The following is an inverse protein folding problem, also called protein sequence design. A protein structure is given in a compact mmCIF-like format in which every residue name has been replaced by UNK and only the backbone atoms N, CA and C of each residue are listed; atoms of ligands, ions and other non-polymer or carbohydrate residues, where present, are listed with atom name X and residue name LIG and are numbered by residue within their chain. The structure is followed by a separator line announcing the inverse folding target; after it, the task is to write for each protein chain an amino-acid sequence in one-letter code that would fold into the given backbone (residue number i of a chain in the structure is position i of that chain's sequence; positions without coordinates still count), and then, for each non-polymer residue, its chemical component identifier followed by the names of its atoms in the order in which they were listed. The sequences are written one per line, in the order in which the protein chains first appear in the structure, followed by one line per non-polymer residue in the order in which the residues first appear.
data_IF_933217190162
#
_entry.id   IF_933217190162
#
_cell.length_a   1.000
_cell.length_b   1.000
_cell.length_c   1.000
_cell.angle_alpha   90.00
_cell.angle_beta   90.00
_cell.angle_gamma   90.00
#
_symmetry.space_group_name_H-M   'P 1'
#
loop_
_entity.id
_entity.type
_entity.pdbx_description
1 polymer ?
#
# COMPACT_ATOMS: atom_id res chain seq x y z
N UNK A 1 15.15 -23.55 5.55
CA UNK A 1 13.76 -23.01 6.79
C UNK A 1 13.94 -21.66 6.63
N UNK A 2 12.52 -21.30 5.68
CA UNK A 2 11.79 -19.44 5.11
C UNK A 2 10.88 -19.84 6.76
N UNK A 3 11.46 -18.85 7.26
CA UNK A 3 10.94 -18.56 8.42
C UNK A 3 9.96 -17.45 8.04
N UNK A 4 8.63 -17.42 8.29
CA UNK A 4 7.18 -16.36 8.63
C UNK A 4 7.20 -15.75 9.31
N UNK A 5 8.17 -14.50 8.92
CA UNK A 5 8.66 -13.60 10.05
C UNK A 5 7.04 -12.97 10.01
N UNK A 6 6.97 -12.16 11.42
CA UNK A 6 5.89 -11.34 12.28
C UNK A 6 5.43 -10.24 11.78
N UNK A 7 4.25 -10.02 11.76
CA UNK A 7 3.12 -9.24 10.71
C UNK A 7 4.10 -8.65 9.59
N UNK A 8 4.14 -9.38 8.79
CA UNK A 8 3.87 -8.57 7.22
C UNK A 8 2.52 -7.93 6.84
N UNK A 9 2.28 -6.43 6.69
CA UNK A 9 1.52 -5.95 5.30
C UNK A 9 1.83 -6.19 4.15
N UNK A 10 1.14 -7.24 3.59
CA UNK A 10 1.14 -6.98 2.19
C UNK A 10 0.60 -6.27 1.30
N UNK A 11 1.22 -5.78 0.53
CA UNK A 11 0.10 -4.82 -0.68
C UNK A 11 -0.23 -5.52 -1.64
N UNK A 12 -1.55 -5.90 -2.08
CA UNK A 12 -2.05 -6.33 -3.39
C UNK A 12 -3.10 -5.48 -4.22
N UNK A 13 -2.59 -5.02 -5.20
CA UNK A 13 -2.82 -4.62 -6.49
C UNK A 13 -4.10 -4.80 -7.29
N UNK A 14 -5.70 -5.14 -7.30
CA UNK A 14 -6.56 -6.00 -8.09
C UNK A 14 -7.47 -4.72 -9.01
N UNK A 15 -7.16 -5.91 -10.30
CA UNK A 15 -8.10 -4.59 -11.35
C UNK A 15 -9.32 -4.88 -11.24
N UNK A 16 -10.16 -3.43 -11.80
CA UNK A 16 -11.00 -3.98 -11.67
C UNK A 16 -11.95 -3.64 -12.80
N UNK A 17 -12.95 -4.09 -13.41
CA UNK A 17 -14.00 -3.59 -14.41
C UNK A 17 -14.49 -2.71 -13.59
N UNK A 18 -14.42 -0.87 -14.12
CA UNK A 18 -14.65 -0.03 -13.89
C UNK A 18 -16.26 0.37 -13.76
N UNK A 19 -16.92 0.29 -12.54
CA UNK A 19 -18.38 0.76 -12.76
C UNK A 19 -18.49 1.96 -11.21
N UNK A 20 -19.62 2.94 -11.61
CA UNK A 20 -20.26 3.41 -10.66
C UNK A 20 -21.55 2.78 -10.14
N UNK A 21 -21.45 3.25 -8.83
CA UNK A 21 -22.67 2.91 -8.01
C UNK A 21 -23.07 3.49 -6.78
N UNK A 22 -23.88 3.89 -6.88
CA UNK A 22 -24.77 4.85 -5.69
C UNK A 22 -24.61 4.30 -4.18
N UNK A 23 -24.09 4.89 -3.02
CA UNK A 23 -24.48 3.86 -2.47
C UNK A 23 -25.00 4.38 -0.84
N UNK A 24 -26.06 4.21 -0.42
CA UNK A 24 -27.14 5.29 0.38
C UNK A 24 -26.65 4.49 2.10
N UNK A 25 -26.22 3.56 2.34
CA UNK A 25 -25.78 3.27 3.87
C UNK A 25 -24.59 4.05 4.31
N UNK A 26 -23.76 5.06 3.61
CA UNK A 26 -22.86 5.63 4.37
C UNK A 26 -22.90 7.13 4.09
N UNK A 27 -23.86 7.78 3.99
CA UNK A 27 -24.09 9.40 3.93
C UNK A 27 -24.69 9.34 2.29
N UNK A 28 -25.41 8.61 1.67
CA UNK A 28 -25.15 8.99 0.02
C UNK A 28 -24.19 9.41 -0.96
N UNK A 29 -23.30 8.34 -1.32
CA UNK A 29 -22.47 8.85 -2.58
C UNK A 29 -22.54 8.19 -3.34
N UNK A 30 -21.95 8.66 -4.82
CA UNK A 30 -21.42 7.63 -5.82
C UNK A 30 -20.17 6.98 -5.37
N UNK A 31 -19.76 5.60 -5.17
CA UNK A 31 -18.70 4.47 -5.39
C UNK A 31 -18.17 4.58 -6.84
N UNK A 32 -16.95 3.76 -7.25
CA UNK A 32 -16.23 3.46 -7.85
C UNK A 32 -15.80 4.44 -8.57
N UNK A 33 -15.85 6.02 -8.39
CA UNK A 33 -14.04 6.97 -9.10
C UNK A 33 -13.21 6.71 -8.43
N UNK A 34 -12.53 7.91 -8.62
CA UNK A 34 -11.43 8.15 -8.02
C UNK A 34 -11.70 9.68 -7.14
N UNK A 35 -12.48 10.04 -6.79
CA UNK A 35 -13.32 11.47 -6.55
C UNK A 35 -13.01 11.21 -5.22
N UNK A 36 -12.98 12.23 -4.17
CA UNK A 36 -13.77 12.40 -3.08
C UNK A 36 -14.69 12.24 -2.33
N UNK A 37 -14.75 11.72 -1.09
CA UNK A 37 -16.13 11.39 -0.63
C UNK A 37 -16.88 12.74 -0.84
N UNK A 38 -16.84 14.08 -0.17
CA UNK A 38 -17.37 15.42 -0.50
C UNK A 38 -17.52 15.42 -1.89
N UNK A 39 -16.62 15.40 -2.76
CA UNK A 39 -17.25 14.83 -4.31
C UNK A 39 -18.08 14.40 -4.97
N UNK A 40 -18.14 13.09 -4.04
CA UNK A 40 -19.31 12.01 -4.81
C UNK A 40 -20.73 12.10 -4.11
N UNK A 41 -20.86 13.09 -2.82
CA UNK A 41 -21.73 13.43 -2.29
C UNK A 41 -22.95 13.07 -2.86
N UNK A 42 -24.35 12.82 -2.67
CA UNK A 42 -25.27 12.98 -3.35
C UNK A 42 -26.67 13.46 -2.25
N UNK A 43 -27.16 14.65 -2.99
CA UNK A 43 -28.35 15.23 -1.53
C UNK A 43 -29.77 15.50 -2.64
N UNK A 44 -29.45 15.15 -3.89
CA UNK A 44 -30.50 14.95 -4.86
C UNK A 44 -30.18 14.08 -5.93
N UNK A 45 -31.05 13.79 -7.06
CA UNK A 45 -31.27 13.34 -8.04
C UNK A 45 -30.44 13.87 -8.87
N UNK A 46 -30.61 15.08 -9.20
CA UNK A 46 -29.86 15.49 -10.13
C UNK A 46 -28.03 15.47 -10.31
N UNK A 47 -27.99 15.81 -8.83
CA UNK A 47 -26.28 15.33 -8.21
C UNK A 47 -26.06 14.05 -8.91
N UNK A 48 -26.58 12.64 -9.06
CA UNK A 48 -26.59 11.77 -9.30
C UNK A 48 -25.59 11.91 -11.13
N UNK A 49 -26.88 12.64 -11.60
CA UNK A 49 -26.44 12.99 -13.29
C UNK A 49 -25.25 13.32 -13.26
N UNK A 50 -25.04 14.65 -12.78
CA UNK A 50 -23.85 15.74 -12.65
C UNK A 50 -22.56 14.62 -12.30
N UNK A 51 -22.60 13.88 -11.51
CA UNK A 51 -21.51 13.11 -10.76
C UNK A 51 -20.96 12.15 -12.21
N UNK A 52 -21.64 11.41 -12.54
CA UNK A 52 -21.70 10.93 -13.70
C UNK A 52 -21.13 11.93 -14.82
N UNK A 53 -21.56 12.20 -14.99
CA UNK A 53 -20.98 13.20 -16.16
C UNK A 53 -19.41 13.42 -15.70
N UNK A 54 -19.15 14.45 -14.82
CA UNK A 54 -18.08 14.75 -14.38
C UNK A 54 -17.46 13.25 -14.04
N UNK A 55 -17.65 12.34 -13.78
CA UNK A 55 -16.56 11.40 -13.62
C UNK A 55 -16.14 10.63 -15.26
N UNK A 56 -17.31 10.66 -15.97
CA UNK A 56 -17.14 10.51 -17.55
C UNK A 56 -16.39 11.21 -18.62
N UNK A 57 -16.63 12.60 -17.62
CA UNK A 57 -15.58 13.74 -19.11
C UNK A 57 -14.59 13.74 -18.55
N UNK A 58 -14.16 13.57 -17.20
CA UNK A 58 -12.93 13.90 -16.58
C UNK A 58 -11.95 12.23 -16.94
N UNK A 59 -13.07 11.37 -17.20
CA UNK A 59 -12.56 9.94 -17.32
C UNK A 59 -12.13 9.29 -15.74
N UNK A 60 -12.24 9.74 -14.69
CA UNK A 60 -12.31 9.72 -12.81
C UNK A 60 -12.89 8.25 -12.60
N UNK A 61 -13.09 7.33 -13.62
CA UNK A 61 -13.16 5.92 -12.80
C UNK A 61 -12.16 4.85 -12.73
N UNK A 62 -12.33 4.27 -11.49
CA UNK A 62 -11.03 3.85 -11.08
C UNK A 62 -11.06 2.21 -11.77
N UNK A 63 -10.14 1.90 -12.37
CA UNK A 63 -10.04 0.78 -13.31
C UNK A 63 -9.16 -0.43 -11.98
N UNK A 64 -8.86 0.14 -11.21
CA UNK A 64 -7.61 -0.61 -9.83
C UNK A 64 -8.29 -0.50 -8.65
N UNK A 65 -8.38 -1.49 -7.42
CA UNK A 65 -8.37 -0.85 -6.36
C UNK A 65 -6.83 -1.35 -5.47
N UNK A 66 -6.12 -0.11 -4.69
CA UNK A 66 -5.12 -0.81 -3.59
C UNK A 66 -5.58 -1.03 -2.78
N UNK A 67 -4.86 -2.45 -2.40
CA UNK A 67 -5.40 -2.90 -0.80
C UNK A 67 -4.15 -2.82 -0.41
N UNK A 68 -4.01 -2.12 0.95
CA UNK A 68 -3.19 -2.77 2.11
C UNK A 68 -3.72 -3.75 3.28
N UNK A 69 -3.21 -5.27 3.43
CA UNK A 69 -3.68 -6.12 4.20
C UNK A 69 -2.41 -6.33 4.79
N UNK A 70 -3.08 -6.46 6.42
CA UNK A 70 -2.23 -6.91 7.16
C UNK A 70 -2.66 -8.05 7.46
N UNK A 71 -1.15 -8.84 7.56
CA UNK A 71 -1.38 -10.46 7.32
C UNK A 71 -0.72 -10.59 9.93
N UNK A 72 -2.09 -11.04 10.23
CA UNK A 72 -1.36 -11.15 11.65
C UNK A 72 -0.73 -13.07 11.59
N UNK A 73 0.77 -12.71 12.46
CA UNK A 73 1.91 -13.80 12.16
C UNK A 73 1.34 -15.19 13.11
N UNK A 74 -0.13 -15.36 13.10
CA UNK A 74 -0.50 -16.57 13.92
C UNK A 74 -1.05 -17.33 12.78
N UNK A 75 -0.83 -19.04 12.91
CA UNK A 75 -0.92 -19.68 11.40
C UNK A 75 -2.74 -19.95 11.88
N UNK A 76 -3.18 -19.85 10.78
CA UNK A 76 -4.80 -19.74 10.36
C UNK A 76 -5.52 -18.27 10.57
N UNK A 77 -4.89 -17.46 11.07
CA UNK A 77 -5.92 -16.24 11.37
C UNK A 77 -5.56 -15.68 9.89
N UNK A 78 -6.90 -14.95 9.15
CA UNK A 78 -7.45 -14.86 8.01
C UNK A 78 -6.52 -13.00 7.95
N UNK A 79 -6.31 -12.63 6.93
CA UNK A 79 -5.43 -11.21 6.42
C UNK A 79 -6.47 -10.38 6.66
N UNK A 80 -6.20 -8.94 7.31
CA UNK A 80 -7.20 -8.20 7.54
C UNK A 80 -7.01 -7.11 6.66
N UNK A 81 -8.21 -6.63 5.82
CA UNK A 81 -7.71 -5.23 5.01
C UNK A 81 -7.93 -4.20 6.00
N UNK A 82 -6.32 -3.22 5.82
CA UNK A 82 -6.29 -2.53 6.54
C UNK A 82 -6.71 -0.86 5.81
N UNK A 83 -6.42 -1.07 4.25
CA UNK A 83 -6.84 0.30 3.82
C UNK A 83 -7.22 -0.27 2.49
N UNK A 84 -8.44 0.52 1.60
CA UNK A 84 -8.76 0.12 0.77
C UNK A 84 -8.88 1.47 -0.62
N UNK A 85 -8.09 1.69 -1.59
CA UNK A 85 -8.23 2.96 -2.00
C UNK A 85 -8.32 2.66 -3.08
N UNK A 86 -9.43 3.24 -4.24
CA UNK A 86 -9.77 3.55 -5.81
C UNK A 86 -8.43 4.00 -6.33
N UNK A 87 -8.29 3.41 -7.33
CA UNK A 87 -7.33 4.22 -8.11
C UNK A 87 -6.80 3.92 -10.15
N UNK A 88 -6.67 5.20 -10.57
CA UNK A 88 -6.29 4.40 -11.80
C UNK A 88 -4.98 3.84 -12.61
N UNK A 89 -4.33 3.23 -11.18
CA UNK A 89 -3.12 2.53 -11.69
C UNK A 89 -1.77 3.44 -11.62
N UNK A 90 -2.15 4.75 -11.66
CA UNK A 90 -0.96 5.73 -12.04
C UNK A 90 -0.53 6.47 -10.71
N UNK A 91 -0.51 6.15 -9.64
CA UNK A 91 -0.06 6.56 -8.72
C UNK A 91 1.44 6.65 -8.22
N UNK A 92 2.07 7.66 -8.00
CA UNK A 92 3.39 7.89 -7.63
C UNK A 92 3.79 7.02 -6.85
N UNK A 93 5.48 7.41 -6.23
CA UNK A 93 5.72 6.48 -5.39
C UNK A 93 6.03 7.30 -4.04
N UNK A 94 5.38 8.95 -4.00
CA UNK A 94 5.12 10.01 -2.87
C UNK A 94 3.15 9.62 -2.76
N UNK A 95 2.55 9.02 -3.42
CA UNK A 95 1.20 9.02 -2.92
C UNK A 95 1.51 7.17 -2.17
N UNK A 96 2.03 6.47 -2.41
CA UNK A 96 2.30 4.72 -2.01
C UNK A 96 2.50 5.32 -0.35
N UNK A 97 3.50 6.33 -0.17
CA UNK A 97 4.06 6.44 0.66
C UNK A 97 3.33 7.33 1.83
N UNK A 98 2.55 7.99 0.89
CA UNK A 98 1.89 8.81 1.64
C UNK A 98 0.40 7.70 2.25
N UNK A 99 0.38 6.97 1.70
CA UNK A 99 -1.06 5.91 1.75
C UNK A 99 -0.18 5.06 3.46
N UNK A 100 0.83 4.46 3.33
CA UNK A 100 1.37 3.75 4.30
C UNK A 100 2.11 4.35 5.27
N UNK A 101 2.13 5.71 5.38
CA UNK A 101 2.65 6.34 6.17
C UNK A 101 1.00 6.82 7.00
N UNK A 102 -0.17 7.14 6.75
CA UNK A 102 -1.22 7.40 7.30
C UNK A 102 -1.62 6.04 7.98
N UNK A 103 -1.47 4.91 7.01
CA UNK A 103 -1.84 3.60 7.75
C UNK A 103 -0.96 3.25 8.71
N UNK A 104 0.17 3.43 9.16
CA UNK A 104 0.94 3.10 10.02
C UNK A 104 0.91 4.49 11.22
N UNK A 105 -0.05 5.34 11.14
CA UNK A 105 -0.30 6.40 12.47
C UNK A 105 -1.55 6.17 12.60
N UNK A 106 -2.78 5.50 11.59
CA UNK A 106 -3.68 5.13 12.49
C UNK A 106 -3.39 3.94 12.74
N UNK A 107 -2.71 3.08 12.12
CA UNK A 107 -2.17 1.78 13.54
C UNK A 107 -1.62 2.04 14.60
N UNK A 108 -0.52 3.21 15.22
CA UNK A 108 -0.19 3.44 15.90
C UNK A 108 -1.26 4.29 16.89
N UNK A 109 -1.93 4.69 16.99
CA UNK A 109 -3.59 4.76 17.36
C UNK A 109 -4.23 4.11 17.57
N UNK A 110 -4.36 3.14 17.27
CA UNK A 110 -5.12 1.46 17.51
C UNK A 110 -4.33 0.87 18.42
N UNK A 111 -3.25 1.51 18.49
CA UNK A 111 -1.89 0.50 19.39
C UNK A 111 -2.04 -1.11 18.74
N UNK A 112 -2.02 -1.15 17.52
CA UNK A 112 -1.89 -2.11 16.67
C UNK A 112 -0.20 -2.09 16.35
N UNK A 113 0.60 -2.88 16.57
CA UNK A 113 1.84 -3.59 16.46
C UNK A 113 2.06 -3.80 14.39
N UNK A 114 3.06 -3.16 13.99
CA UNK A 114 3.14 -3.04 12.45
C UNK A 114 4.81 -3.30 12.47
N UNK A 115 5.35 -4.56 12.24
CA UNK A 115 6.87 -4.54 12.35
C UNK A 115 7.16 -4.81 10.74
N UNK A 116 6.75 -4.80 9.73
CA UNK A 116 7.09 -4.85 8.22
C UNK A 116 5.84 -4.34 7.14
N UNK A 117 6.63 -4.02 6.16
CA UNK A 117 5.56 -3.79 5.15
C UNK A 117 6.50 -4.66 3.93
N UNK A 118 5.47 -5.34 3.20
CA UNK A 118 6.12 -6.20 1.89
C UNK A 118 5.39 -5.45 0.54
N UNK A 119 5.95 -5.66 -0.44
CA UNK A 119 5.23 -4.96 -2.28
C UNK A 119 5.83 -5.92 -2.74
N UNK A 120 5.31 -5.82 -4.07
CA UNK A 120 5.41 -6.75 -5.47
C UNK A 120 7.09 -6.27 -5.81
N UNK A 121 7.82 -5.31 -5.54
CA UNK A 121 8.86 -4.83 -6.21
C UNK A 121 8.27 -4.04 -6.95
N UNK A 122 7.47 -3.23 -7.93
CA UNK A 122 7.34 -2.47 -8.54
C UNK A 122 8.05 -1.29 -8.41
N UNK A 123 8.88 -0.33 -9.21
CA UNK A 123 10.03 0.63 -9.00
C UNK A 123 9.12 2.11 -7.75
N UNK A 124 7.98 2.35 -8.09
CA UNK A 124 7.00 3.09 -7.37
C UNK A 124 6.91 2.88 -5.84
N UNK A 125 6.62 1.55 -5.58
CA UNK A 125 6.74 0.89 -4.00
C UNK A 125 8.15 0.81 -3.92
N UNK A 126 9.15 0.64 -4.51
CA UNK A 126 10.53 0.38 -3.84
C UNK A 126 10.92 1.84 -3.33
N UNK A 127 10.44 2.87 -4.24
CA UNK A 127 10.93 4.38 -3.72
C UNK A 127 9.85 4.79 -2.61
N UNK A 128 8.58 4.14 -2.76
CA UNK A 128 7.72 4.58 -1.87
C UNK A 128 8.48 4.16 -0.12
N UNK A 129 8.93 2.84 -0.42
CA UNK A 129 9.55 2.08 0.89
C UNK A 129 10.84 3.07 1.35
N UNK A 130 11.59 3.74 0.48
CA UNK A 130 12.77 4.62 0.68
C UNK A 130 12.26 5.82 1.38
N UNK A 131 11.02 6.39 0.54
CA UNK A 131 10.07 7.94 1.32
C UNK A 131 10.33 7.50 2.51
N UNK A 132 9.64 6.47 2.66
CA UNK A 132 9.39 6.09 4.56
C UNK A 132 10.16 6.18 5.08
N UNK A 133 11.53 5.10 4.75
CA UNK A 133 12.55 4.89 6.04
C UNK A 133 13.12 6.41 5.90
N UNK A 134 12.88 7.61 5.17
CA UNK A 134 13.81 8.64 5.14
C UNK A 134 13.10 9.97 5.74
N UNK A 135 11.79 9.57 6.11
CA UNK A 135 10.41 10.55 7.00
C UNK A 135 10.91 10.32 8.47
N UNK A 136 11.90 11.34 8.72
CA UNK A 136 12.15 12.01 10.41
C UNK A 136 11.28 12.41 11.07
N UNK A 137 10.46 12.91 10.08
CA UNK A 137 9.37 13.88 11.09
C UNK A 137 8.41 12.69 11.81
N UNK A 138 8.06 11.04 11.38
CA UNK A 138 7.34 10.85 12.01
C UNK A 138 7.76 9.64 12.41
N UNK A 139 8.79 9.38 12.64
CA UNK A 139 9.55 8.45 13.52
C UNK A 139 10.26 8.94 14.54
N UNK A 140 10.33 7.95 16.02
CA UNK A 140 11.14 8.51 16.94
C UNK A 140 12.01 8.14 17.51
N UNK A 141 12.77 7.04 16.65
CA UNK A 141 14.16 6.90 16.76
C UNK A 141 14.60 5.89 15.55
N UNK A 142 15.96 5.54 15.54
CA UNK A 142 16.27 4.26 14.51
C UNK A 142 16.67 3.14 15.53
N UNK A 143 16.69 2.37 14.82
CA UNK A 143 17.94 0.80 15.60
C UNK A 143 18.63 1.02 14.46
N UNK A 144 20.00 1.07 15.22
CA UNK A 144 21.25 0.86 13.96
C UNK A 144 21.74 -0.34 14.05
N UNK A 145 22.42 -1.44 13.24
CA UNK A 145 22.98 -2.65 13.12
C UNK A 145 23.80 -2.53 12.18
N UNK A 146 25.52 -2.52 13.10
CA UNK A 146 26.47 -2.57 11.96
C UNK A 146 27.38 -3.79 11.74
N UNK A 147 27.53 -4.16 11.01
CA UNK A 147 28.62 -5.73 10.65
C UNK A 147 29.66 -5.22 9.92
N UNK A 148 30.80 -4.31 10.27
CA UNK A 148 31.87 -3.89 9.53
C UNK A 148 33.19 -4.77 8.90
N UNK A 149 32.92 -5.98 9.59
CA UNK A 149 33.55 -6.97 8.50
C UNK A 149 33.03 -6.96 7.10
N UNK A 150 31.80 -6.38 7.06
CA UNK A 150 31.26 -7.17 5.37
C UNK A 150 30.64 -5.65 4.95
N UNK A 151 30.98 -4.52 5.74
CA UNK A 151 30.66 -3.11 5.52
C UNK A 151 29.36 -2.77 5.32
N UNK A 152 28.28 -3.31 5.83
CA UNK A 152 26.70 -3.43 6.14
C UNK A 152 26.51 -2.68 7.60
N UNK A 153 25.80 -1.23 7.29
CA UNK A 153 25.03 -0.51 7.85
C UNK A 153 24.04 -0.86 7.81
N UNK A 154 22.98 -1.34 8.70
CA UNK A 154 21.57 -1.23 8.82
C UNK A 154 21.26 -0.17 9.88
N UNK A 155 20.18 0.36 9.58
CA UNK A 155 18.97 1.44 9.99
C UNK A 155 17.87 1.10 10.03
N UNK A 156 16.93 0.92 10.73
CA UNK A 156 15.40 0.58 10.84
C UNK A 156 14.94 2.06 11.84
N UNK A 157 13.36 2.76 11.16
CA UNK A 157 13.11 3.27 11.88
C UNK A 157 11.85 2.76 13.09
N UNK A 158 11.85 3.95 13.77
CA UNK A 158 10.57 3.42 15.19
C UNK A 158 10.02 4.16 15.08
N UNK A 159 8.18 3.74 14.26
CA UNK A 159 7.49 4.06 14.39
C UNK A 159 6.45 3.80 15.87
N UNK A 160 4.90 5.08 16.16
CA UNK A 160 4.88 4.40 17.31
C UNK A 160 4.11 3.24 16.86
N UNK A 161 4.54 2.64 15.87
CA UNK A 161 3.47 0.99 16.04
C UNK A 161 4.53 -0.02 16.23
N UNK A 162 5.84 0.89 16.34
CA UNK A 162 6.98 -0.01 16.93
C UNK A 162 8.34 0.01 15.56
N UNK A 163 9.43 -1.07 15.62
CA UNK A 163 10.47 -0.66 14.57
C UNK A 163 9.63 -0.94 13.09
N UNK A 164 10.21 -0.55 11.84
CA UNK A 164 9.64 -0.84 10.91
C UNK A 164 10.57 -1.34 9.79
N UNK A 165 9.95 -2.60 8.81
CA UNK A 165 11.26 -2.96 8.05
C UNK A 165 10.56 -3.00 6.66
N UNK A 166 10.77 -2.30 5.78
CA UNK A 166 10.27 -2.65 4.18
C UNK A 166 11.23 -3.70 3.68
N UNK A 167 10.05 -4.49 3.40
CA UNK A 167 11.12 -5.99 2.70
C UNK A 167 10.26 -6.14 1.12
N UNK A 168 11.30 -6.46 0.43
CA UNK A 168 10.53 -6.95 -1.37
C UNK A 168 9.91 -7.99 -1.04
N UNK A 169 8.86 -8.49 -1.64
CA UNK A 169 8.46 -9.98 -1.90
C UNK A 169 9.65 -10.96 -2.55
N UNK A 170 10.56 -11.83 -1.63
CA UNK A 170 10.79 -12.98 -2.00
C UNK A 170 10.18 -13.92 -3.24
N UNK A 171 8.91 -14.00 -3.10
CA UNK A 171 8.48 -14.98 -4.67
C UNK A 171 8.67 -14.07 -5.92
N UNK A 172 8.45 -12.49 -5.60
CA UNK A 172 9.34 -12.03 -6.94
C UNK A 172 10.54 -11.81 -7.18
N UNK A 173 11.31 -11.44 -5.87
CA UNK A 173 12.78 -11.68 -6.35
C UNK A 173 13.34 -12.94 -6.78
N UNK A 174 12.67 -13.64 -6.06
CA UNK A 174 12.87 -15.25 -6.77
C UNK A 174 13.13 -15.51 -8.58
N UNK A 175 11.75 -14.69 -8.84
CA UNK A 175 11.38 -14.82 -10.21
C UNK A 175 12.02 -14.14 -11.14
N UNK A 176 12.26 -12.77 -10.20
CA UNK A 176 13.18 -12.06 -11.23
C UNK A 176 14.91 -12.97 -11.68
N UNK A 177 15.15 -12.80 -10.73
CA UNK A 177 16.57 -13.87 -10.32
C UNK A 177 16.85 -14.69 -11.55
N UNK A 178 15.77 -15.75 -11.36
CA UNK A 178 15.43 -16.98 -12.24
C UNK A 178 15.31 -16.55 -14.25
N UNK A 179 14.42 -14.98 -14.15
CA UNK A 179 14.74 -15.19 -15.45
C UNK A 179 15.86 -14.11 -15.88
N UNK A 180 16.51 -13.18 -15.24
CA UNK A 180 18.07 -12.89 -15.78
C UNK A 180 18.83 -14.08 -15.42
N UNK A 181 19.17 -15.39 -14.64
CA UNK A 181 19.95 -16.18 -15.10
C UNK A 181 19.49 -17.24 -16.16
N UNK A 182 18.16 -17.22 -16.95
CA UNK A 182 18.01 -17.74 -17.84
C UNK A 182 18.37 -16.93 -19.38
N UNK A 183 18.38 -15.53 -19.51
CA UNK A 183 18.66 -14.94 -20.35
C UNK A 183 19.93 -14.67 -20.71
N UNK A 184 20.95 -14.72 -19.11
CA UNK A 184 22.12 -15.56 -19.56
C UNK A 184 23.11 -16.41 -20.33
N UNK A 185 21.95 -17.70 -20.47
CA UNK A 185 21.92 -18.89 -20.94
C UNK A 185 21.57 -18.59 -22.41
N UNK A 186 20.83 -18.11 -22.75
CA UNK A 186 20.91 -17.31 -24.11
C UNK A 186 21.32 -16.57 -25.49
N UNK A 187 22.50 -15.62 -24.48
CA UNK A 187 23.57 -15.24 -25.13
C UNK A 187 24.91 -15.86 -25.73
#
# INVERSE_FOLDING_TARGET
MCYDSPEQSTKVGIKLKGSLSHCQEFGSHMLGGVLSLKESEVHSADDIESIIKQVIDLKLLANQVRILIGKVPLPGCPPVVLAALPTKGADGAEDNAALLLKTLELCGEANLQVLSASGDGASAEVKAHEIVNAAIDKHKTYITFSLPKYGLDYKAPVFKTGPFVAIRDTGHVCKVLQDNEQAELTV
#
